data_IF_694459319060
#
_entry.id   IF_694459319060
#
_cell.length_a   1.000
_cell.length_b   1.000
_cell.length_c   1.000
_cell.angle_alpha   90.00
_cell.angle_beta   90.00
_cell.angle_gamma   90.00
#
_symmetry.space_group_name_H-M   'P 1'
#
loop_
_entity.id
_entity.type
_entity.pdbx_description
1 polymer ?
#
# COMPACT_ATOMS: atom_id res chain seq x y z
N UNK A 1 11.99 -4.77 -15.33
CA UNK A 1 11.43 -3.36 -15.24
C UNK A 1 10.17 -2.98 -15.71
N UNK A 2 9.32 -2.28 -14.94
CA UNK A 2 7.96 -2.42 -15.36
C UNK A 2 7.39 -0.96 -15.62
N UNK A 3 6.66 -1.53 -17.21
CA UNK A 3 6.52 0.22 -17.61
C UNK A 3 5.21 0.29 -17.42
N UNK A 4 4.17 0.79 -16.61
CA UNK A 4 2.97 0.94 -16.67
C UNK A 4 2.37 2.14 -16.96
N UNK A 5 1.39 1.99 -18.26
CA UNK A 5 0.93 3.21 -18.98
C UNK A 5 1.82 4.15 -19.18
N UNK A 6 3.12 3.64 -19.49
CA UNK A 6 4.37 4.39 -19.78
C UNK A 6 4.14 4.79 -21.23
N UNK A 7 4.72 5.99 -21.75
CA UNK A 7 4.39 6.50 -23.20
C UNK A 7 5.91 7.16 -23.39
N UNK A 8 7.04 6.71 -24.16
CA UNK A 8 8.02 7.38 -24.67
C UNK A 8 7.81 8.68 -25.82
N UNK A 9 7.15 9.49 -24.86
CA UNK A 9 7.26 10.63 -25.93
C UNK A 9 7.87 11.82 -25.40
N UNK A 10 8.59 12.22 -24.61
CA UNK A 10 9.40 13.14 -24.37
C UNK A 10 10.81 12.70 -23.74
N UNK A 11 11.83 13.55 -23.93
CA UNK A 11 12.87 13.02 -23.86
C UNK A 11 13.20 12.53 -22.36
N UNK A 12 12.63 12.94 -21.64
CA UNK A 12 12.86 12.43 -20.26
C UNK A 12 12.88 10.86 -19.84
N UNK A 13 11.61 10.84 -20.52
CA UNK A 13 10.52 9.25 -21.01
C UNK A 13 11.71 8.45 -21.33
N UNK A 14 12.04 8.74 -22.83
CA UNK A 14 13.41 7.94 -23.38
C UNK A 14 14.93 8.17 -23.28
N UNK A 15 15.16 8.89 -22.04
CA UNK A 15 16.45 9.13 -21.43
C UNK A 15 16.19 8.14 -20.47
N UNK A 16 15.26 7.52 -19.64
CA UNK A 16 14.75 6.65 -18.69
C UNK A 16 14.92 4.75 -19.29
N UNK A 17 14.32 4.99 -20.27
CA UNK A 17 14.38 3.32 -21.21
C UNK A 17 15.53 3.61 -21.53
N UNK A 18 16.31 4.11 -22.36
CA UNK A 18 17.76 4.10 -22.51
C UNK A 18 18.44 4.07 -21.47
N UNK A 19 18.39 4.84 -20.31
CA UNK A 19 19.45 4.33 -19.38
C UNK A 19 19.13 2.91 -18.95
N UNK A 20 17.70 2.26 -18.65
CA UNK A 20 17.67 0.81 -18.04
C UNK A 20 18.20 0.03 -18.90
N UNK A 21 18.18 0.10 -20.63
CA UNK A 21 18.45 -0.80 -20.99
C UNK A 21 20.16 -1.17 -21.26
N UNK A 22 21.17 0.19 -21.64
CA UNK A 22 21.92 0.24 -21.43
C UNK A 22 22.96 -0.37 -19.92
N UNK A 23 21.80 0.37 -18.73
CA UNK A 23 22.87 -0.39 -17.88
C UNK A 23 22.89 -1.68 -17.46
N UNK A 24 21.95 -2.40 -17.92
CA UNK A 24 21.22 -4.21 -17.75
C UNK A 24 22.75 -4.69 -18.31
N UNK A 25 23.08 -5.19 -17.36
CA UNK A 25 24.67 -6.56 -17.48
C UNK A 25 24.38 -7.74 -18.42
N UNK A 26 23.12 -8.44 -18.21
CA UNK A 26 23.31 -9.69 -18.20
C UNK A 26 21.91 -9.89 -19.09
N UNK A 27 20.43 -9.96 -18.07
CA UNK A 27 19.54 -10.23 -18.55
C UNK A 27 18.61 -8.59 -18.64
N UNK A 28 17.79 -8.43 -19.30
CA UNK A 28 16.60 -7.48 -19.31
C UNK A 28 15.29 -7.57 -19.47
N UNK A 29 14.22 -7.92 -18.37
CA UNK A 29 13.16 -7.81 -18.18
C UNK A 29 12.31 -6.80 -18.34
N UNK A 30 11.40 -6.83 -19.22
CA UNK A 30 10.45 -5.57 -19.39
C UNK A 30 8.88 -5.94 -19.52
N UNK A 31 8.44 -5.76 -18.54
CA UNK A 31 6.65 -5.75 -18.90
C UNK A 31 6.13 -4.12 -19.03
N UNK A 32 5.75 -4.19 -19.97
CA UNK A 32 5.18 -3.03 -20.46
C UNK A 32 3.59 -3.47 -21.47
N UNK A 33 2.70 -2.19 -20.89
CA UNK A 33 1.13 -2.16 -21.50
C UNK A 33 1.06 -1.30 -22.65
N UNK A 34 1.58 -1.81 -23.55
CA UNK A 34 1.49 -1.17 -25.38
C UNK A 34 2.38 -1.95 -26.48
N UNK A 35 2.56 -1.32 -27.26
CA UNK A 35 3.37 -1.87 -28.88
C UNK A 35 4.89 -1.05 -29.14
N UNK A 36 4.91 0.10 -28.45
CA UNK A 36 6.24 0.81 -28.68
C UNK A 36 7.59 0.12 -28.56
N UNK A 37 7.80 -1.07 -27.80
CA UNK A 37 8.70 -1.86 -28.52
C UNK A 37 8.63 -3.01 -29.03
N UNK A 38 7.34 -3.20 -29.71
CA UNK A 38 7.46 -4.15 -30.79
C UNK A 38 8.63 -4.14 -32.01
N UNK A 39 8.72 -2.65 -32.24
CA UNK A 39 9.65 -3.00 -33.48
C UNK A 39 11.65 -3.19 -32.95
N UNK A 40 11.73 -3.52 -31.93
CA UNK A 40 12.81 -3.32 -31.63
C UNK A 40 13.00 -4.90 -31.79
N UNK A 41 13.69 -5.93 -32.45
CA UNK A 41 14.32 -7.15 -32.98
C UNK A 41 15.37 -7.38 -32.37
N UNK A 42 16.23 -8.00 -31.48
CA UNK A 42 17.57 -8.21 -31.32
C UNK A 42 17.36 -10.01 -31.10
N UNK A 43 19.00 -10.57 -31.46
CA UNK A 43 19.05 -11.71 -31.65
C UNK A 43 18.88 -12.56 -29.55
N UNK A 44 17.39 -13.57 -29.59
CA UNK A 44 17.96 -13.91 -28.51
C UNK A 44 16.68 -13.10 -27.42
N UNK A 45 15.75 -12.39 -28.33
CA UNK A 45 14.57 -11.65 -27.45
C UNK A 45 13.48 -12.73 -27.61
N UNK A 46 13.13 -13.00 -26.35
CA UNK A 46 11.61 -13.75 -26.15
C UNK A 46 10.37 -12.93 -25.67
N UNK A 47 9.53 -13.01 -26.27
CA UNK A 47 8.54 -11.89 -26.20
C UNK A 47 7.58 -12.85 -25.99
N UNK A 48 6.44 -12.40 -24.72
CA UNK A 48 5.12 -12.91 -24.39
C UNK A 48 4.33 -11.86 -24.25
N UNK A 49 3.03 -12.06 -24.71
CA UNK A 49 1.60 -11.66 -24.68
C UNK A 49 1.00 -12.64 -23.71
N UNK A 50 0.63 -11.55 -22.62
CA UNK A 50 -0.49 -12.00 -21.41
C UNK A 50 -1.14 -11.56 -21.97
N UNK A 51 -2.89 -12.15 -22.81
CA UNK A 51 -4.16 -11.82 -22.38
C UNK A 51 -5.25 -12.07 -21.48
N UNK A 52 -4.34 -12.29 -20.11
CA UNK A 52 -5.05 -12.52 -18.91
C UNK A 52 -5.58 -11.24 -18.37
N UNK A 53 -7.19 -11.10 -18.42
CA UNK A 53 -7.86 -9.77 -17.60
C UNK A 53 -7.67 -10.58 -16.02
N UNK A 54 -6.07 -9.40 -15.60
CA UNK A 54 -6.10 -8.88 -14.27
C UNK A 54 -7.77 -8.40 -13.49
N UNK A 55 -8.56 -9.28 -12.99
CA UNK A 55 -9.55 -8.44 -12.22
C UNK A 55 -8.90 -7.85 -10.61
N UNK A 56 -9.11 -6.56 -10.29
CA UNK A 56 -8.73 -6.00 -9.24
C UNK A 56 -8.62 -7.23 -7.93
N UNK A 57 -7.76 -7.31 -7.02
CA UNK A 57 -7.72 -8.21 -5.91
C UNK A 57 -8.77 -8.00 -5.47
N UNK A 58 -9.21 -9.32 -4.52
CA UNK A 58 -10.15 -9.33 -3.44
C UNK A 58 -9.78 -8.74 -2.09
N UNK A 59 -8.51 -8.57 -1.75
CA UNK A 59 -8.03 -8.00 -0.83
C UNK A 59 -6.91 -7.08 -0.78
N UNK A 60 -6.46 -5.62 -0.32
CA UNK A 60 -6.00 -4.82 -0.11
C UNK A 60 -5.05 -4.89 1.21
N UNK A 61 -4.16 -5.03 1.36
CA UNK A 61 -3.61 -4.70 2.97
C UNK A 61 -2.63 -2.94 2.29
N UNK A 62 -2.68 -2.14 3.17
CA UNK A 62 -2.39 -0.92 3.19
C UNK A 62 -1.47 -0.31 4.37
N UNK A 63 -0.52 -0.24 4.42
CA UNK A 63 0.66 -0.29 5.70
C UNK A 63 0.69 1.09 5.89
N UNK A 64 0.62 1.57 7.07
CA UNK A 64 0.22 2.66 7.44
C UNK A 64 1.24 3.22 7.72
N UNK A 65 2.08 4.68 7.92
CA UNK A 65 3.17 5.71 7.84
C UNK A 65 2.85 6.51 9.05
N UNK A 66 3.67 7.42 9.73
CA UNK A 66 3.91 8.40 10.71
C UNK A 66 3.23 9.53 10.36
N UNK A 67 2.43 9.40 8.70
CA UNK A 67 2.09 10.35 8.71
C UNK A 67 0.69 10.07 8.15
N UNK A 68 0.59 8.90 7.99
CA UNK A 68 -0.97 8.55 8.13
C UNK A 68 -2.12 8.23 9.45
N UNK A 69 -0.73 8.57 10.56
CA UNK A 69 -2.14 8.66 11.81
C UNK A 69 -1.74 9.65 12.32
N UNK A 70 -2.28 10.21 13.81
CA UNK A 70 -2.33 11.86 14.27
C UNK A 70 -1.18 11.47 15.57
N UNK A 71 -0.05 11.57 15.19
CA UNK A 71 1.13 11.24 16.39
C UNK A 71 1.15 12.04 17.53
N UNK A 72 0.61 13.15 17.52
CA UNK A 72 0.07 13.65 19.16
C UNK A 72 -1.31 13.23 19.65
N UNK A 73 -1.92 11.55 19.12
CA UNK A 73 -3.07 11.07 19.99
C UNK A 73 -2.21 10.00 21.05
N UNK A 74 -1.07 9.59 20.78
CA UNK A 74 -0.23 8.34 21.31
C UNK A 74 0.12 9.12 22.49
N UNK A 75 0.38 10.37 22.66
CA UNK A 75 0.70 11.40 23.98
C UNK A 75 0.15 10.47 25.22
N UNK A 76 -1.18 10.45 25.02
CA UNK A 76 -1.79 10.45 26.35
C UNK A 76 -2.09 8.50 26.34
N UNK A 77 -1.85 7.99 25.58
CA UNK A 77 -1.76 6.52 25.71
C UNK A 77 -1.49 5.73 25.33
N UNK A 78 0.54 5.67 25.91
CA UNK A 78 1.55 5.31 26.12
C UNK A 78 1.20 3.99 27.04
N UNK A 79 0.39 4.06 28.11
CA UNK A 79 -0.43 2.70 29.11
C UNK A 79 -1.02 1.49 28.33
N UNK A 80 -1.65 1.92 27.36
CA UNK A 80 -2.73 1.27 26.52
C UNK A 80 -1.47 0.78 24.91
N UNK A 81 -0.47 1.72 24.71
CA UNK A 81 0.35 1.44 23.61
C UNK A 81 1.57 -0.12 24.47
N UNK A 82 1.55 0.08 25.44
CA UNK A 82 2.82 -0.41 26.07
C UNK A 82 2.06 -2.00 26.16
N UNK A 83 0.69 -2.24 26.27
CA UNK A 83 0.39 -3.40 26.37
C UNK A 83 0.22 -4.33 24.83
N UNK A 84 0.39 -3.40 24.16
CA UNK A 84 -0.07 -4.13 21.99
C UNK A 84 1.40 -4.85 21.73
N UNK A 85 1.18 -5.76 21.10
CA UNK A 85 2.14 -6.01 20.93
C UNK A 85 2.30 -6.34 18.77
N UNK A 86 3.26 -6.35 18.17
CA UNK A 86 3.26 -6.81 16.80
C UNK A 86 2.67 -7.94 16.49
N UNK A 87 1.36 -7.65 15.65
CA UNK A 87 0.91 -8.70 14.92
C UNK A 87 -0.63 -8.66 16.08
N UNK A 88 -0.90 -8.19 17.12
CA UNK A 88 -1.91 -7.84 17.14
C UNK A 88 -3.14 -7.23 16.92
N UNK A 89 -4.29 -7.68 16.65
CA UNK A 89 -5.41 -7.45 16.05
C UNK A 89 -6.28 -6.26 16.67
N UNK A 90 -6.87 -5.77 15.51
CA UNK A 90 -7.52 -3.84 15.51
C UNK A 90 -8.48 -4.10 15.24
N UNK A 91 -9.41 -3.75 15.90
CA UNK A 91 -10.93 -3.48 15.30
C UNK A 91 -10.49 -2.08 14.43
N UNK A 92 -10.66 -1.76 12.81
CA UNK A 92 -10.99 -0.35 12.17
C UNK A 92 -12.28 0.36 12.77
N UNK A 93 -12.27 1.30 13.11
CA UNK A 93 -13.98 1.80 13.69
C UNK A 93 -13.97 3.26 13.21
N UNK A 94 -14.45 3.57 12.13
CA UNK A 94 -14.50 5.31 11.31
C UNK A 94 -13.16 5.53 11.06
N UNK A 95 -12.85 6.27 12.17
CA UNK A 95 -11.67 7.12 12.07
C UNK A 95 -10.23 6.99 12.42
N UNK A 96 -10.87 5.54 13.34
CA UNK A 96 -9.56 5.21 14.41
C UNK A 96 -9.55 3.47 13.84
N UNK A 97 -8.20 3.03 15.23
CA UNK A 97 -8.21 1.72 15.34
C UNK A 97 -8.64 1.46 16.76
N UNK A 98 -9.53 0.45 17.30
CA UNK A 98 -9.51 -0.32 18.84
C UNK A 98 -8.59 -1.38 18.92
N UNK A 99 -8.34 -1.90 19.78
CA UNK A 99 -7.91 -2.54 20.68
C UNK A 99 -8.84 -3.77 20.84
N UNK A 100 -8.86 -4.89 21.06
CA UNK A 100 -9.97 -5.88 21.29
C UNK A 100 -11.05 -5.67 22.50
N UNK A 101 -10.28 -4.64 23.38
CA UNK A 101 -10.91 -4.49 24.65
C UNK A 101 -11.84 -3.22 24.15
N UNK A 102 -12.14 -2.56 23.33
CA UNK A 102 -12.77 -1.12 22.91
C UNK A 102 -11.86 -0.10 22.70
N UNK A 103 -10.89 -0.26 23.30
CA UNK A 103 -10.46 1.42 23.71
C UNK A 103 -9.05 1.95 22.60
N UNK A 104 -9.82 2.74 22.03
CA UNK A 104 -8.82 3.65 20.68
C UNK A 104 -7.18 3.70 20.83
N UNK A 105 -6.38 2.92 20.17
CA UNK A 105 -4.96 2.75 20.47
C UNK A 105 -4.82 3.53 19.21
N UNK A 106 -4.99 4.04 17.73
CA UNK A 106 -4.81 4.49 16.66
C UNK A 106 -5.88 5.18 16.13
N UNK A 107 -5.60 6.98 15.52
CA UNK A 107 -6.38 7.93 14.99
C UNK A 107 -5.66 8.49 13.86
N UNK A 108 -6.76 8.15 12.70
CA UNK A 108 -6.61 8.39 11.71
C UNK A 108 -6.01 9.65 10.73
N UNK A 109 -4.92 10.25 10.36
CA UNK A 109 -4.81 11.88 9.78
C UNK A 109 -5.97 12.02 8.64
N UNK A 110 -6.11 13.35 8.75
CA UNK A 110 -6.91 13.52 7.34
C UNK A 110 -6.50 13.20 6.15
N UNK A 111 -5.02 13.33 5.60
CA UNK A 111 -5.20 12.61 4.48
C UNK A 111 -5.53 11.26 4.49
N UNK A 112 -4.79 10.27 5.63
CA UNK A 112 -5.33 8.99 5.23
C UNK A 112 -7.22 9.28 5.08
N UNK A 113 -7.96 9.35 6.65
CA UNK A 113 -9.07 9.43 6.25
C UNK A 113 -9.74 9.77 4.75
N UNK A 114 -9.36 10.41 3.58
CA UNK A 114 -9.31 10.67 2.52
C UNK A 114 -8.83 9.29 1.50
N UNK A 115 -8.20 8.40 1.92
CA UNK A 115 -7.51 7.44 0.99
C UNK A 115 -8.72 6.50 1.85
N UNK A 116 -9.34 6.15 2.44
CA UNK A 116 -10.32 5.74 3.24
C UNK A 116 -11.71 5.57 2.23
N UNK A 117 -11.99 7.02 2.21
CA UNK A 117 -12.86 7.43 1.66
C UNK A 117 -12.93 7.15 -0.01
N UNK A 118 -11.55 7.36 -0.45
CA UNK A 118 -11.18 6.84 -2.00
C UNK A 118 -11.33 5.55 -2.81
N UNK A 119 -10.71 4.40 -1.01
CA UNK A 119 -10.78 3.06 -1.47
C UNK A 119 -12.70 2.91 -0.98
N UNK A 120 -13.09 3.33 -0.51
CA UNK A 120 -14.83 3.07 -0.27
C UNK A 120 -15.52 3.28 -1.84
N UNK A 121 -15.06 4.36 -2.19
CA UNK A 121 -15.72 4.95 -3.40
C UNK A 121 -15.42 3.55 -5.03
N UNK A 122 -14.15 2.81 -4.69
CA UNK A 122 -13.31 1.83 -5.45
C UNK A 122 -14.38 -0.01 -5.10
N UNK A 123 -15.15 0.09 -4.06
CA UNK A 123 -16.36 -0.88 -3.56
C UNK A 123 -15.24 -1.50 -2.55
N UNK A 124 -13.78 -0.85 -1.67
CA UNK A 124 -12.59 -1.06 -1.26
C UNK A 124 -13.35 -1.38 0.37
N UNK A 125 -13.66 -1.67 1.13
CA UNK A 125 -14.14 -1.89 2.84
C UNK A 125 -13.25 -2.14 3.87
N UNK A 126 -12.64 -1.28 4.67
CA UNK A 126 -11.40 -1.65 5.91
C UNK A 126 -12.52 -2.94 6.32
N UNK A 127 -11.69 -3.90 6.38
CA UNK A 127 -12.54 -4.99 7.70
C UNK A 127 -11.63 -5.35 8.84
N UNK A 128 -10.14 -5.37 8.90
CA UNK A 128 -9.21 -5.97 9.78
C UNK A 128 -8.11 -5.00 9.85
N UNK A 129 -7.81 -4.39 11.04
CA UNK A 129 -6.46 -3.65 10.86
C UNK A 129 -5.54 -4.87 11.84
N UNK A 130 -4.16 -5.08 12.13
CA UNK A 130 -3.36 -5.65 12.64
C UNK A 130 -2.09 -4.62 12.99
N UNK A 131 -1.73 -4.54 14.22
CA UNK A 131 -0.47 -3.91 14.47
C UNK A 131 0.98 -4.23 14.08
N UNK A 132 1.94 -3.54 13.09
CA UNK A 132 2.76 -4.04 12.06
C UNK A 132 3.69 -3.68 12.84
N UNK A 133 4.43 -2.24 13.36
CA UNK A 133 5.07 -1.96 13.97
C UNK A 133 4.63 -0.71 14.87
N UNK A 134 5.54 -1.31 16.11
CA UNK A 134 5.53 -0.23 17.44
C UNK A 134 6.89 0.24 17.64
N UNK A 135 6.79 1.87 17.30
CA UNK A 135 8.52 2.54 17.36
C UNK A 135 8.14 3.58 18.18
N UNK A 136 9.54 3.95 18.76
CA UNK A 136 9.99 5.17 19.22
C UNK A 136 9.71 6.13 18.04
N UNK A 137 9.25 7.73 18.78
CA UNK A 137 9.01 8.74 17.70
C UNK A 137 9.40 9.99 18.83
N UNK A 138 10.69 10.85 18.40
CA UNK A 138 10.52 12.05 18.80
C UNK A 138 9.68 12.93 18.66
N UNK A 139 9.02 13.80 19.26
CA UNK A 139 8.36 15.07 18.50
C UNK A 139 9.62 16.13 18.70
N UNK A 140 9.87 16.98 17.79
CA UNK A 140 11.07 18.01 17.92
C UNK A 140 11.17 18.81 18.88
N UNK A 141 9.74 19.17 19.30
CA UNK A 141 9.58 20.13 20.89
C UNK A 141 9.97 19.38 21.97
N UNK A 142 10.49 18.38 21.74
CA UNK A 142 10.38 17.47 22.98
C UNK A 142 11.48 16.59 23.03
N UNK A 143 12.08 16.86 24.42
CA UNK A 143 13.00 15.87 24.94
C UNK A 143 12.83 14.28 25.60
N UNK A 144 11.51 13.86 25.27
CA UNK A 144 11.09 12.59 25.37
C UNK A 144 11.30 12.19 24.12
N UNK A 145 11.13 10.16 23.89
CA UNK A 145 10.29 9.48 23.09
C UNK A 145 9.12 9.09 23.94
N UNK A 146 7.97 9.02 22.54
CA UNK A 146 6.90 8.20 22.40
C UNK A 146 6.68 7.15 22.12
N UNK A 147 5.97 5.94 22.14
CA UNK A 147 5.80 4.56 21.45
C UNK A 147 4.55 5.12 21.04
N UNK A 148 4.67 4.52 19.03
CA UNK A 148 3.70 5.17 18.10
C UNK A 148 3.67 3.64 17.93
N UNK A 149 1.77 3.75 17.22
CA UNK A 149 1.52 2.41 16.59
C UNK A 149 1.40 2.82 15.04
N UNK A 150 1.85 1.83 14.16
CA UNK A 150 1.95 2.09 12.82
C UNK A 150 1.08 0.57 12.44
N UNK A 151 -0.12 0.38 12.39
CA UNK A 151 -0.85 -0.26 11.85
C UNK A 151 -0.81 -1.01 10.15
N UNK A 152 -1.14 -2.03 9.90
CA UNK A 152 -1.34 -2.00 8.32
C UNK A 152 -2.99 -2.63 8.33
N UNK A 153 -3.59 -2.11 7.72
CA UNK A 153 -5.12 -2.15 7.57
C UNK A 153 -5.62 -2.71 6.25
N UNK A 154 -6.46 -3.90 6.41
CA UNK A 154 -7.03 -4.57 5.44
C UNK A 154 -8.39 -4.84 4.95
N UNK A 155 -8.38 -4.27 3.56
CA UNK A 155 -9.59 -3.56 3.01
C UNK A 155 -9.98 -5.03 1.90
N UNK A 156 -11.52 -5.73 2.00
CA UNK A 156 -11.64 -6.52 1.23
C UNK A 156 -12.93 -5.32 0.06
N UNK A 157 -12.66 -6.07 -0.80
CA UNK A 157 -13.90 -5.68 -1.88
C UNK A 157 -15.25 -6.15 -1.85
N UNK A 158 -15.85 -5.71 -1.54
CA UNK A 158 -17.43 -5.57 -1.22
C UNK A 158 -18.02 -6.16 -3.09
N UNK A 159 -18.13 -7.05 -3.54
CA UNK A 159 -18.83 -7.66 -4.78
C UNK A 159 -20.32 -7.78 -4.53
N UNK A 160 -20.84 -5.92 -5.17
CA UNK A 160 -22.77 -6.11 -5.03
C UNK A 160 -22.69 -6.84 -6.23
N UNK A 161 -22.55 -8.33 -6.37
CA UNK A 161 -22.77 -9.11 -7.19
C UNK A 161 -22.48 -10.16 -7.50
N UNK A 162 -23.47 -11.33 -7.39
CA UNK A 162 -23.29 -12.61 -7.67
C UNK A 162 -22.20 -13.03 -8.44
N UNK A 163 -21.29 -13.07 -8.55
CA UNK A 163 -20.43 -14.24 -9.09
C UNK A 163 -19.68 -14.95 -8.15
N UNK A 164 -19.72 -16.67 -8.38
CA UNK A 164 -19.26 -17.44 -7.47
C UNK A 164 -17.37 -17.03 -7.65
N UNK A 165 -16.80 -16.32 -6.85
CA UNK A 165 -15.44 -16.57 -6.94
C UNK A 165 -14.69 -18.14 -6.64
N UNK A 166 -13.81 -18.60 -7.61
CA UNK A 166 -13.35 -20.06 -7.20
C UNK A 166 -12.18 -19.43 -5.87
N UNK A 167 -12.73 -20.61 -5.28
CA UNK A 167 -11.87 -20.69 -4.05
C UNK A 167 -10.50 -20.63 -4.47
N UNK A 168 -9.35 -19.54 -3.71
CA UNK A 168 -8.01 -19.78 -3.76
C UNK A 168 -7.32 -20.88 -4.11
#
# INVERSE_FOLDING_TARGET
MMLDRFTPQTDEELRQLYVAMTRAKRNLTIHYNGDYLDTIKVCGLKTFFDSNIYSPPCQLAMQLTHKDVVLDFFLFRQNLIAQLMSEDELIVDGNCCKNLRGQEVVLFSKQFRGKIEEMKQRNYIPKRAKVRFIVYWQKESSDYEIRIVLPEIYFERTTSGQDIAPEC
#
